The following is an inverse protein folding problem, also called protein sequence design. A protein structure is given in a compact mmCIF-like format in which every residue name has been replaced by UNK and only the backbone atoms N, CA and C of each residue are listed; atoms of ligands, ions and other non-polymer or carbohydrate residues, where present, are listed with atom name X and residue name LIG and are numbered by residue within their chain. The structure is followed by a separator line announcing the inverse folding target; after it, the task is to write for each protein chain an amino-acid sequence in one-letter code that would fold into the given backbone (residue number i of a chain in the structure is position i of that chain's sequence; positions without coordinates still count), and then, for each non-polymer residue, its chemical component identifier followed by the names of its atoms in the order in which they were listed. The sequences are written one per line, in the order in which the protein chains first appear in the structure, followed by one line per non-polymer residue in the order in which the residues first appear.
data_IF_891298356525
#
_entry.id   IF_891298356525
#
_cell.length_a   1.000
_cell.length_b   1.000
_cell.length_c   1.000
_cell.angle_alpha   90.00
_cell.angle_beta   90.00
_cell.angle_gamma   90.00
#
_symmetry.space_group_name_H-M   'P 1'
#
loop_
_entity.id
_entity.type
_entity.pdbx_description
1 polymer ?
#
# COMPACT_ATOMS: atom_id res chain seq x y z
N UNK A 1 6.63 -17.74 -3.95
CA UNK A 1 7.56 -16.81 -3.22
C UNK A 1 6.85 -15.35 -3.18
N UNK A 2 6.80 -14.34 -2.15
CA UNK A 2 6.64 -13.15 -1.90
C UNK A 2 7.73 -12.33 -2.48
N UNK A 3 7.16 -11.49 -3.73
CA UNK A 3 8.26 -10.23 -4.25
C UNK A 3 7.51 -9.29 -3.93
N UNK A 4 8.59 -8.82 -2.64
CA UNK A 4 8.19 -7.96 -1.97
C UNK A 4 8.78 -6.40 -2.94
N UNK A 5 8.21 -5.04 -2.96
CA UNK A 5 8.56 -4.01 -3.74
C UNK A 5 8.23 -2.90 -3.88
N UNK A 6 7.36 -2.59 -2.58
CA UNK A 6 7.67 -1.35 -2.37
C UNK A 6 7.85 -1.32 -0.86
N UNK A 7 8.42 -0.55 0.07
CA UNK A 7 8.31 0.02 1.49
C UNK A 7 8.00 1.37 2.20
N UNK A 8 7.92 1.80 2.86
CA UNK A 8 7.54 2.76 3.61
C UNK A 8 7.46 2.49 4.83
N UNK A 9 7.54 3.98 6.31
CA UNK A 9 7.29 3.33 7.25
C UNK A 9 6.11 4.71 7.32
N UNK A 10 4.95 4.32 7.60
CA UNK A 10 3.85 5.03 7.94
C UNK A 10 3.73 6.20 9.53
N UNK A 11 2.64 7.25 9.63
CA UNK A 11 2.53 7.86 10.37
C UNK A 11 2.42 7.62 11.61
N UNK A 12 2.11 5.93 12.45
CA UNK A 12 1.73 5.63 13.10
C UNK A 12 3.32 4.41 13.73
N UNK A 13 4.12 4.87 12.55
CA UNK A 13 5.54 4.30 13.05
C UNK A 13 5.57 2.67 12.63
N UNK A 14 4.81 2.08 11.92
CA UNK A 14 5.03 0.83 11.80
C UNK A 14 5.31 0.82 9.88
N UNK A 15 6.17 -0.49 9.59
CA UNK A 15 6.49 -0.97 8.27
C UNK A 15 5.26 -1.28 7.35
N UNK A 16 5.05 -0.38 6.02
CA UNK A 16 3.99 -0.92 5.09
C UNK A 16 5.21 -1.48 3.59
N UNK A 17 4.47 -2.68 3.38
CA UNK A 17 5.23 -3.31 2.29
C UNK A 17 4.51 -3.93 1.37
N UNK A 18 4.43 -3.28 0.21
CA UNK A 18 3.92 -3.88 -1.27
C UNK A 18 4.54 -5.11 -1.74
N UNK A 19 3.37 -5.77 -2.08
CA UNK A 19 3.59 -7.33 -2.73
C UNK A 19 2.55 -7.30 -4.18
N UNK A 20 3.22 -8.22 -4.92
CA UNK A 20 3.15 -8.50 -6.29
C UNK A 20 2.25 -9.71 -6.51
N UNK A 21 2.64 -10.52 -5.87
CA UNK A 21 2.07 -11.97 -6.33
C UNK A 21 0.88 -11.92 -5.38
N UNK A 22 0.62 -14.09 -5.70
CA UNK A 22 -0.87 -14.28 -5.25
C UNK A 22 -1.24 -13.66 -3.77
N UNK A 23 -2.67 -12.88 -3.93
CA UNK A 23 -2.81 -11.85 -2.99
C UNK A 23 -2.08 -10.40 -2.69
N UNK A 24 -2.15 -10.10 -4.20
CA UNK A 24 -1.26 -8.95 -3.83
C UNK A 24 -1.65 -7.76 -3.07
N UNK A 25 -0.88 -7.39 -2.42
CA UNK A 25 -1.42 -6.23 -1.13
C UNK A 25 -0.71 -5.63 -0.42
N UNK A 26 -0.80 -4.23 0.11
CA UNK A 26 -0.23 -3.59 0.79
C UNK A 26 0.14 -4.76 2.36
N UNK A 27 0.86 -4.48 2.96
CA UNK A 27 0.91 -5.53 4.57
C UNK A 27 1.37 -4.53 5.08
N UNK A 28 1.11 -4.52 6.28
CA UNK A 28 1.74 -3.83 7.91
C UNK A 28 2.51 -4.48 8.77
N UNK A 29 3.93 -4.12 9.08
CA UNK A 29 4.44 -4.82 9.84
C UNK A 29 4.55 -4.17 11.72
N UNK A 30 5.23 -4.65 12.41
CA UNK A 30 5.99 -3.45 13.38
C UNK A 30 7.21 -3.03 13.09
N UNK A 31 7.51 -1.78 13.03
CA UNK A 31 8.97 -1.68 12.39
C UNK A 31 10.41 -2.07 13.15
N UNK A 32 10.10 -2.34 14.01
CA UNK A 32 11.21 -2.99 15.40
C UNK A 32 11.61 -4.34 14.98
N UNK A 33 10.38 -5.28 15.20
CA UNK A 33 10.40 -6.29 15.31
C UNK A 33 10.69 -7.24 14.09
N UNK A 34 9.71 -6.65 12.87
CA UNK A 34 9.20 -6.98 11.64
C UNK A 34 7.90 -8.02 11.73
N UNK A 35 7.20 -7.57 12.96
CA UNK A 35 6.21 -9.24 13.17
C UNK A 35 5.09 -8.54 12.29
N UNK A 36 4.19 -9.06 11.40
CA UNK A 36 3.13 -9.08 11.12
C UNK A 36 1.65 -8.45 11.63
N UNK A 37 1.53 -7.37 11.32
CA UNK A 37 0.26 -7.07 11.80
C UNK A 37 -0.74 -7.28 11.39
N UNK A 38 -1.00 -7.04 9.98
CA UNK A 38 -2.10 -7.36 9.20
C UNK A 38 -2.39 -7.04 7.88
N UNK A 39 -2.81 -7.57 6.88
CA UNK A 39 -3.01 -7.07 5.67
C UNK A 39 -3.89 -5.70 5.26
N UNK A 40 -3.70 -4.60 5.25
CA UNK A 40 -3.69 -3.17 5.39
C UNK A 40 -4.98 -2.84 4.25
N UNK A 41 -3.94 -2.56 2.95
CA UNK A 41 -5.13 -2.74 2.23
C UNK A 41 -4.68 -3.97 0.81
N UNK A 42 -6.04 -4.59 0.79
CA UNK A 42 -5.82 -5.91 -0.53
C UNK A 42 -6.06 -5.19 -1.92
N UNK A 43 -5.90 -6.47 -2.61
CA UNK A 43 -6.05 -6.46 -3.90
C UNK A 43 -5.82 -5.25 -5.12
N UNK A 44 -4.75 -5.39 -4.64
CA UNK A 44 -3.13 -4.15 -5.47
C UNK A 44 -2.34 -4.77 -5.69
N UNK A 45 -1.99 -4.54 -6.78
CA UNK A 45 -0.19 -4.42 -7.41
C UNK A 45 0.27 -3.98 -7.02
N UNK A 46 1.25 -3.79 -5.73
CA UNK A 46 1.78 -2.59 -5.27
C UNK A 46 3.32 -2.19 -5.71
N UNK A 47 3.49 -1.54 -6.41
CA UNK A 47 4.72 -1.19 -6.97
C UNK A 47 5.46 -0.32 -6.49
N UNK A 48 4.68 0.25 -5.88
CA UNK A 48 5.61 2.02 -4.83
C UNK A 48 4.30 2.26 -3.88
N UNK A 49 4.85 2.63 -2.99
CA UNK A 49 3.60 2.93 -1.56
C UNK A 49 4.76 4.08 -1.20
N UNK A 50 3.68 5.45 -0.79
CA UNK A 50 4.03 6.21 0.27
C UNK A 50 2.53 6.39 0.72
N UNK A 51 2.82 7.60 1.94
CA UNK A 51 2.25 8.38 2.77
C UNK A 51 2.14 9.79 2.30
N UNK A 52 0.79 10.56 1.57
CA UNK A 52 0.69 12.02 1.35
C UNK A 52 0.61 13.07 2.76
N UNK A 53 0.66 13.96 2.87
CA UNK A 53 0.70 15.16 3.37
C UNK A 53 -0.47 15.00 3.84
N UNK A 54 -1.75 14.37 2.88
CA UNK A 54 -3.21 14.13 3.51
C UNK A 54 -3.40 13.26 4.35
N UNK A 55 -2.52 12.42 5.26
CA UNK A 55 -2.60 11.17 5.87
C UNK A 55 -3.01 9.88 4.92
N UNK A 56 -3.48 10.37 4.13
CA UNK A 56 -3.63 8.78 3.01
C UNK A 56 -2.81 7.86 2.24
N UNK A 57 -3.03 6.89 1.92
CA UNK A 57 -1.63 6.04 1.57
C UNK A 57 -2.04 6.03 0.01
N UNK A 58 -0.64 6.11 -0.46
CA UNK A 58 -0.81 6.80 -2.04
C UNK A 58 -0.49 4.82 -2.68
N UNK A 59 -0.67 4.25 -3.54
CA UNK A 59 0.05 3.15 -4.38
C UNK A 59 -0.09 2.89 -6.24
N UNK A 60 1.38 3.38 -6.28
CA UNK A 60 1.24 2.81 -7.48
C UNK A 60 0.62 1.34 -8.03
N UNK A 61 -0.46 0.89 -8.73
CA UNK A 61 -0.59 -0.27 -9.50
C UNK A 61 -0.14 -0.85 -10.42
N UNK A 62 0.81 -1.02 -10.93
CA UNK A 62 1.25 -1.20 -12.70
C UNK A 62 -0.22 -2.39 -13.53
N UNK A 63 -1.15 -3.16 -12.58
CA UNK A 63 -2.07 -3.79 -13.78
C UNK A 63 -3.34 -2.84 -14.05
N UNK A 64 -3.73 -1.68 -13.41
CA UNK A 64 -4.18 -0.86 -13.26
C UNK A 64 -4.35 0.88 -14.34
N UNK A 65 -2.99 0.58 -14.19
CA UNK A 65 -2.16 1.62 -14.87
C UNK A 65 -2.48 3.09 -13.65
N UNK A 66 -2.43 2.96 -12.66
CA UNK A 66 -3.19 3.82 -11.89
C UNK A 66 -2.40 3.93 -10.62
N UNK A 67 -2.49 5.20 -9.97
CA UNK A 67 -2.32 5.45 -8.44
C UNK A 67 -3.63 5.22 -7.15
N UNK A 68 -3.77 4.31 -6.77
CA UNK A 68 -4.90 3.84 -5.74
C UNK A 68 -4.61 4.99 -4.53
N UNK A 69 -6.00 5.37 -3.97
CA UNK A 69 -5.23 5.80 -2.46
C UNK A 69 -6.58 5.30 -1.67
N UNK A 70 -5.84 4.89 -0.44
CA UNK A 70 -6.71 4.37 0.53
C UNK A 70 -6.70 5.13 1.77
N UNK A 71 -7.33 5.25 2.71
CA UNK A 71 -7.34 5.96 4.17
C UNK A 71 -5.98 5.45 5.00
N UNK A 72 -5.20 6.09 5.65
CA UNK A 72 -4.29 6.17 5.73
C UNK A 72 -3.86 5.21 7.02
N UNK A 73 -5.34 5.18 7.82
CA UNK A 73 -5.40 4.57 9.21
C UNK A 73 -6.08 3.35 9.51
N UNK A 74 -7.07 3.49 8.24
CA UNK A 74 -8.02 2.13 8.41
C UNK A 74 -7.26 1.16 7.26
N UNK A 75 -6.83 1.98 5.85
CA UNK A 75 -6.47 0.79 5.00
C UNK A 75 -7.29 1.15 3.75
N UNK A 76 -8.59 1.40 3.85
CA UNK A 76 -9.75 1.58 2.99
C UNK A 76 -9.61 2.44 1.85
N UNK A 77 -10.00 1.31 0.74
CA UNK A 77 -9.68 1.90 -0.56
C UNK A 77 -10.41 3.54 -0.77
N UNK A 78 -10.70 4.40 -1.02
CA UNK A 78 -10.79 6.23 -1.41
C UNK A 78 -11.05 5.65 -2.55
N UNK A 79 -10.52 5.98 -3.51
CA UNK A 79 -10.65 6.14 -4.96
C UNK A 79 -9.35 5.88 -6.08
N UNK A 80 -9.36 6.16 -7.46
CA UNK A 80 -7.75 6.35 -7.79
C UNK A 80 -7.87 7.86 -8.31
N UNK A 81 -6.36 8.12 -7.46
CA UNK A 81 -6.01 9.27 -7.03
C UNK A 81 -5.15 9.90 -8.30
N UNK A 82 -4.85 9.18 -9.45
CA UNK A 82 -4.19 9.18 -10.89
C UNK A 82 -4.47 7.98 -11.27
N UNK A 83 -5.60 8.31 -12.42
CA UNK A 83 -5.75 6.84 -13.23
C UNK A 83 -5.97 7.43 -15.35
N UNK A 84 -5.86 6.84 -15.93
CA UNK A 84 -6.33 7.39 -17.32
C UNK A 84 -7.62 7.26 -16.98
N UNK A 85 -8.28 8.89 -17.17
CA UNK A 85 -9.53 9.33 -17.57
C UNK A 85 -9.14 9.29 -18.99
N UNK A 86 -10.26 8.28 -19.46
CA UNK A 86 -11.27 7.68 -20.16
C UNK A 86 -10.87 9.21 -21.65
#
# INVERSE_FOLDING_TARGET
MTAATGITFGPDGNLYVGTQVSASSVNRYAAVTGEFIEVFADSVDARGITFGPDGNLYVSDASLDAVQRFDGTTGAFIDFFVGSSG
#
